data_IF_086334107581
#
_entry.id   IF_086334107581
#
_cell.length_a   1.000
_cell.length_b   1.000
_cell.length_c   1.000
_cell.angle_alpha   90.00
_cell.angle_beta   90.00
_cell.angle_gamma   90.00
#
_symmetry.space_group_name_H-M   'P 1'
#
loop_
_entity.id
_entity.type
_entity.pdbx_description
1 polymer ?
#
# COMPACT_ATOMS: atom_id res chain seq x y z
N UNK A 1 24.54 -17.06 23.49
CA UNK A 1 23.91 -16.14 22.28
C UNK A 1 24.34 -15.20 22.73
N UNK A 2 24.94 -14.07 22.69
CA UNK A 2 25.48 -12.95 22.90
C UNK A 2 24.75 -11.95 23.25
N UNK A 3 24.23 -11.22 24.32
CA UNK A 3 23.66 -10.76 24.59
C UNK A 3 23.59 -9.40 23.56
N UNK A 4 24.43 -9.08 22.59
CA UNK A 4 24.80 -7.82 22.33
C UNK A 4 24.16 -8.43 20.74
N UNK A 5 24.24 -9.35 20.43
CA UNK A 5 23.38 -10.20 19.06
C UNK A 5 21.88 -10.27 19.23
N UNK A 6 21.49 -10.15 20.18
CA UNK A 6 20.01 -9.88 20.88
C UNK A 6 19.44 -8.55 20.32
N UNK A 7 19.71 -7.72 21.32
CA UNK A 7 19.64 -6.21 20.80
C UNK A 7 19.96 -5.84 19.26
N UNK A 8 21.17 -6.28 18.31
CA UNK A 8 21.20 -5.75 17.24
C UNK A 8 20.29 -6.94 16.11
N UNK A 9 19.52 -8.16 17.03
CA UNK A 9 18.44 -8.32 15.89
C UNK A 9 17.33 -7.83 16.18
N UNK A 10 16.94 -7.05 17.30
CA UNK A 10 15.89 -5.88 17.94
C UNK A 10 15.90 -4.84 16.84
N UNK A 11 16.77 -4.32 17.09
CA UNK A 11 17.03 -3.10 16.50
C UNK A 11 16.77 -3.23 14.90
N UNK A 12 17.38 -4.22 14.21
CA UNK A 12 17.73 -4.85 12.92
C UNK A 12 15.87 -4.85 12.38
N UNK A 13 15.33 -6.00 13.40
CA UNK A 13 13.74 -5.98 13.12
C UNK A 13 12.69 -4.58 13.18
N UNK A 14 13.35 -3.30 13.74
CA UNK A 14 12.84 -2.24 14.52
C UNK A 14 12.79 -1.59 12.83
N UNK A 15 14.10 -1.21 12.68
CA UNK A 15 14.73 -0.69 10.81
C UNK A 15 13.44 -1.14 9.70
N UNK A 16 12.86 -2.49 8.99
CA UNK A 16 12.81 -3.20 8.83
C UNK A 16 11.04 -2.90 8.91
N UNK A 17 10.82 -2.91 9.72
CA UNK A 17 8.67 -2.22 10.15
C UNK A 17 9.14 -0.78 9.87
N UNK A 18 10.06 -0.04 9.80
CA UNK A 18 9.73 1.26 9.38
C UNK A 18 9.64 1.30 8.16
N UNK A 19 10.69 0.74 7.21
CA UNK A 19 10.85 0.77 5.26
C UNK A 19 9.84 0.16 5.44
N UNK A 20 8.89 -0.89 6.03
CA UNK A 20 7.99 -1.51 5.14
C UNK A 20 6.95 -0.57 5.26
N UNK A 21 6.58 0.49 6.07
CA UNK A 21 5.43 0.70 6.13
C UNK A 21 5.33 2.16 5.61
N UNK A 22 6.87 2.43 5.50
CA UNK A 22 6.99 3.71 4.44
C UNK A 22 6.96 3.15 2.92
N UNK A 23 7.15 2.34 2.96
CA UNK A 23 7.02 1.52 1.29
C UNK A 23 5.01 1.04 1.00
N UNK A 24 4.55 1.28 1.89
CA UNK A 24 3.13 0.58 2.15
C UNK A 24 2.47 1.85 1.90
N UNK A 25 2.70 3.04 2.46
CA UNK A 25 2.62 4.28 2.84
C UNK A 25 2.34 4.94 1.23
N UNK A 26 4.06 4.84 0.56
CA UNK A 26 3.76 5.74 -0.48
C UNK A 26 3.19 4.52 -1.68
N UNK A 27 2.74 3.13 -1.17
CA UNK A 27 1.85 2.26 -2.72
C UNK A 27 0.77 2.47 -2.27
N UNK A 28 0.10 3.09 -1.00
CA UNK A 28 -1.09 3.10 -0.88
C UNK A 28 -1.68 5.00 -1.07
N UNK A 29 -0.40 6.00 -1.77
CA UNK A 29 -0.66 6.74 -1.98
C UNK A 29 -0.67 6.86 -3.41
N UNK A 30 -0.26 5.78 -4.29
CA UNK A 30 0.15 5.96 -5.65
C UNK A 30 -1.45 5.02 -6.05
N UNK A 31 -1.69 4.40 -5.49
CA UNK A 31 -2.92 3.73 -5.71
C UNK A 31 -4.14 4.36 -5.51
N UNK A 32 -4.67 5.62 -4.82
CA UNK A 32 -5.07 6.20 -4.69
C UNK A 32 -5.19 7.94 -5.91
N UNK A 33 -4.01 7.61 -6.30
CA UNK A 33 -3.79 8.64 -7.56
C UNK A 33 -4.00 7.47 -8.84
N UNK A 34 -3.59 6.35 -8.78
CA UNK A 34 -4.37 5.18 -10.17
C UNK A 34 -5.45 5.19 -10.21
N UNK A 35 -6.25 5.34 -9.40
CA UNK A 35 -7.75 6.03 -9.17
C UNK A 35 -8.35 7.16 -9.66
N UNK A 36 -7.83 8.57 -9.35
CA UNK A 36 -7.99 9.99 -10.26
C UNK A 36 -7.72 9.34 -11.62
N UNK A 37 -6.65 9.07 -12.01
CA UNK A 37 -5.83 8.28 -13.65
C UNK A 37 -6.94 7.63 -14.47
N UNK A 38 -7.84 6.34 -13.07
CA UNK A 38 -8.70 5.43 -14.23
C UNK A 38 -9.72 6.63 -14.38
N UNK A 39 -10.30 7.38 -13.54
CA UNK A 39 -11.61 7.67 -13.84
C UNK A 39 -11.51 9.01 -15.14
N UNK A 40 -10.45 9.48 -15.05
CA UNK A 40 -9.94 10.51 -16.00
C UNK A 40 -9.29 9.87 -17.71
N UNK A 41 -8.94 8.71 -17.86
CA UNK A 41 -9.30 8.01 -19.14
C UNK A 41 -10.20 7.63 -19.49
N UNK A 42 -11.23 6.80 -18.61
CA UNK A 42 -12.07 6.45 -18.91
C UNK A 42 -12.93 7.25 -19.18
N UNK A 43 -13.42 8.58 -18.64
CA UNK A 43 -14.42 9.48 -19.13
C UNK A 43 -13.56 9.99 -20.65
N UNK A 44 -12.89 10.17 -20.79
CA UNK A 44 -11.79 11.02 -22.04
C UNK A 44 -11.96 9.60 -23.47
N UNK A 45 -11.95 8.00 -22.93
CA UNK A 45 -12.22 7.03 -24.10
C UNK A 45 -13.34 6.47 -24.07
N UNK A 46 -14.25 6.44 -22.94
CA UNK A 46 -15.70 5.82 -23.36
C UNK A 46 -15.73 4.46 -23.28
N UNK A 47 -15.02 3.80 -22.15
CA UNK A 47 -14.92 2.74 -21.71
C UNK A 47 -16.01 1.79 -21.75
N UNK A 48 -16.14 1.08 -22.76
CA UNK A 48 -17.21 -0.09 -22.41
C UNK A 48 -17.66 -1.01 -21.43
N UNK A 49 -16.12 -0.86 -20.92
CA UNK A 49 -15.78 -1.71 -19.57
C UNK A 49 -16.04 -0.57 -17.98
N UNK A 50 -15.99 0.68 -18.14
CA UNK A 50 -15.81 1.30 -17.21
C UNK A 50 -16.15 0.87 -16.03
N UNK A 51 -17.47 0.73 -15.55
CA UNK A 51 -17.78 0.25 -13.87
C UNK A 51 -16.90 -1.40 -13.72
N UNK A 52 -16.24 -2.47 -14.26
CA UNK A 52 -15.45 -3.39 -13.90
C UNK A 52 -14.00 -2.56 -13.61
N UNK A 53 -13.43 -2.01 -14.84
CA UNK A 53 -12.17 -1.02 -14.79
C UNK A 53 -12.10 -0.15 -12.94
N UNK A 54 -13.14 0.34 -12.43
CA UNK A 54 -13.18 1.47 -11.65
C UNK A 54 -13.55 0.36 -10.28
N UNK A 55 -14.27 -0.78 -9.84
CA UNK A 55 -14.47 -1.27 -9.38
C UNK A 55 -13.09 -2.25 -8.76
N UNK A 56 -12.27 -3.13 -10.19
CA UNK A 56 -11.01 -3.64 -9.39
C UNK A 56 -10.17 -2.07 -8.75
N UNK A 57 -10.11 -1.17 -9.54
CA UNK A 57 -9.41 -0.14 -8.80
C UNK A 57 -9.68 0.89 -7.58
N UNK A 58 -11.55 0.41 -7.12
CA UNK A 58 -11.73 0.46 -5.62
C UNK A 58 -10.92 -0.42 -4.62
N UNK A 59 -11.04 -1.83 -5.30
CA UNK A 59 -10.78 -2.92 -4.71
C UNK A 59 -9.31 -2.96 -3.89
N UNK A 60 -8.74 -2.70 -4.95
CA UNK A 60 -7.03 -2.88 -5.35
C UNK A 60 -6.78 -1.79 -4.07
N UNK A 61 -7.17 -0.03 -4.26
CA UNK A 61 -7.29 0.60 -3.22
C UNK A 61 -7.02 0.36 -2.03
N UNK A 62 -8.68 -0.24 -1.72
CA UNK A 62 -9.11 -0.72 -0.45
C UNK A 62 -8.13 -1.90 0.79
N UNK A 63 -7.67 -2.80 -0.45
CA UNK A 63 -6.66 -3.44 -0.30
C UNK A 63 -5.36 -3.25 0.23
N UNK A 64 -4.25 -1.75 -0.65
CA UNK A 64 -3.50 -1.35 0.14
C UNK A 64 -3.48 -0.48 1.19
N UNK A 65 -4.38 0.05 1.29
CA UNK A 65 -5.15 0.95 3.06
C UNK A 65 -5.60 -0.23 3.98
N UNK A 66 -5.82 -1.30 3.53
CA UNK A 66 -6.06 -2.25 4.53
C UNK A 66 -4.69 -2.85 5.31
N UNK A 67 -4.03 -3.25 3.96
CA UNK A 67 -2.35 -4.07 4.71
C UNK A 67 -1.43 -2.82 5.18
N UNK A 68 -1.56 -1.72 4.38
CA UNK A 68 -1.08 -0.27 5.59
C UNK A 68 -1.33 -0.21 6.99
N UNK A 69 -2.61 -0.32 7.19
CA UNK A 69 -3.10 -0.63 8.31
C UNK A 69 -2.80 -1.66 9.19
N UNK A 70 -2.55 -2.87 8.44
CA UNK A 70 -2.62 -3.39 9.60
C UNK A 70 -0.81 -3.58 9.80
N UNK A 71 -0.18 -3.11 8.94
CA UNK A 71 1.36 -2.89 9.01
C UNK A 71 1.79 -2.07 9.92
N UNK A 72 1.28 -0.56 10.42
CA UNK A 72 0.85 -0.09 11.50
C UNK A 72 0.60 -0.69 12.73
N UNK A 73 -0.26 -1.46 12.91
CA UNK A 73 -1.22 -2.07 13.89
C UNK A 73 -0.45 -3.50 14.59
N UNK A 74 0.35 -4.18 13.50
CA UNK A 74 0.85 -5.37 13.74
C UNK A 74 2.18 -5.60 13.80
N UNK A 75 2.67 -5.04 12.80
CA UNK A 75 4.09 -4.86 12.86
C UNK A 75 4.81 -3.96 13.46
#
# INVERSE_FOLDING_TARGET
>A
MDPISILQSITLLGIIKVMLIMLLGVYAVFAGLMMRQIVAMTKAVTMKDDFIVRALGILNFGFALLILFLAIIIL
#
